data_IF_900427425487
#
_entry.id   IF_900427425487
#
_cell.length_a   1.000
_cell.length_b   1.000
_cell.length_c   1.000
_cell.angle_alpha   90.00
_cell.angle_beta   90.00
_cell.angle_gamma   90.00
#
_symmetry.space_group_name_H-M   'P 1'
#
loop_
_entity.id
_entity.type
_entity.pdbx_description
1 polymer ?
#
# COMPACT_ATOMS: atom_id res chain seq x y z
N UNK A 1 57.84 -17.08 14.41
CA UNK A 1 56.40 -16.17 13.90
C UNK A 1 55.15 -16.07 13.29
N UNK A 2 54.24 -16.84 13.64
CA UNK A 2 53.35 -17.09 12.60
C UNK A 2 52.11 -16.45 12.67
N UNK A 3 52.11 -15.18 12.23
CA UNK A 3 50.91 -14.61 12.17
C UNK A 3 49.46 -15.29 11.70
N UNK A 4 48.97 -15.69 12.53
CA UNK A 4 47.48 -16.52 12.05
C UNK A 4 46.52 -15.41 11.82
N UNK A 5 46.13 -15.34 10.83
CA UNK A 5 45.26 -14.42 9.81
C UNK A 5 43.94 -14.91 9.99
N UNK A 6 43.38 -15.29 11.51
CA UNK A 6 41.68 -15.58 11.27
C UNK A 6 41.08 -13.96 10.61
N UNK A 7 40.55 -14.61 9.23
CA UNK A 7 39.74 -14.11 8.28
C UNK A 7 38.18 -14.56 9.14
N UNK A 8 37.89 -13.21 10.09
CA UNK A 8 36.52 -13.16 10.54
C UNK A 8 35.87 -13.72 9.62
N UNK A 9 35.40 -14.41 8.63
CA UNK A 9 33.82 -14.49 8.28
C UNK A 9 32.60 -14.61 9.25
N UNK A 10 32.14 -12.78 8.92
CA UNK A 10 30.91 -12.85 9.84
C UNK A 10 29.93 -13.70 9.18
N UNK A 11 29.28 -14.82 9.58
CA UNK A 11 28.06 -15.18 8.24
C UNK A 11 27.32 -14.20 8.09
N UNK A 12 27.65 -14.01 6.72
CA UNK A 12 26.42 -12.82 6.48
C UNK A 12 25.37 -13.30 6.32
N UNK A 13 24.31 -13.11 7.26
CA UNK A 13 22.76 -13.20 7.50
C UNK A 13 22.04 -12.54 6.36
N UNK A 14 21.69 -13.28 5.22
CA UNK A 14 21.21 -12.80 4.47
C UNK A 14 19.51 -12.55 4.94
N UNK A 15 19.29 -11.46 5.07
CA UNK A 15 17.97 -10.76 5.38
C UNK A 15 17.26 -10.65 4.13
N UNK A 16 15.78 -11.39 3.92
CA UNK A 16 14.90 -10.71 2.85
C UNK A 16 13.82 -10.24 3.39
N UNK A 17 13.21 -9.28 2.89
CA UNK A 17 12.09 -8.64 3.46
C UNK A 17 10.95 -8.90 2.67
N UNK A 18 9.58 -8.27 2.83
CA UNK A 18 8.73 -8.84 1.81
C UNK A 18 7.87 -7.28 2.47
N UNK A 19 6.98 -7.02 0.79
CA UNK A 19 6.51 -5.75 1.26
C UNK A 19 5.22 -6.49 -0.06
N UNK A 20 3.86 -5.78 1.42
CA UNK A 20 2.73 -5.60 0.52
C UNK A 20 2.50 -3.98 0.61
N UNK A 21 2.34 -3.75 -0.73
CA UNK A 21 2.23 -2.40 -1.21
C UNK A 21 1.08 -2.06 -1.77
N UNK A 22 -0.19 -1.92 -0.60
CA UNK A 22 -1.51 -1.28 -0.61
C UNK A 22 -1.74 0.15 -1.16
N UNK A 23 -2.98 0.35 -1.93
CA UNK A 23 -3.27 2.34 -2.26
C UNK A 23 -3.35 2.63 -1.31
N UNK A 24 -3.46 2.30 0.25
CA UNK A 24 -3.41 3.14 1.03
C UNK A 24 -2.47 2.66 2.27
N UNK A 25 -2.11 1.76 2.18
CA UNK A 25 -1.37 1.57 3.59
C UNK A 25 -0.06 0.54 2.89
N UNK A 26 0.80 0.28 3.79
CA UNK A 26 1.95 -0.87 3.61
C UNK A 26 2.43 -1.45 4.89
N UNK A 27 2.62 -3.25 4.21
CA UNK A 27 2.60 -3.86 5.43
C UNK A 27 4.51 -4.46 5.19
N UNK A 28 5.44 -4.76 6.19
CA UNK A 28 6.36 -5.10 5.66
C UNK A 28 6.98 -6.33 6.45
N UNK A 29 7.41 -7.29 6.17
CA UNK A 29 7.64 -9.03 7.07
C UNK A 29 8.87 -8.80 6.88
N UNK A 30 9.74 -9.26 7.64
CA UNK A 30 11.08 -9.43 7.88
C UNK A 30 11.45 -10.64 7.93
N UNK A 31 12.18 -11.66 7.10
CA UNK A 31 12.85 -12.82 7.65
C UNK A 31 13.68 -12.74 8.26
N UNK A 32 13.61 -13.26 9.46
CA UNK A 32 15.03 -13.20 10.17
C UNK A 32 15.66 -14.58 10.84
N UNK A 33 16.27 -15.58 10.36
CA UNK A 33 16.75 -16.51 11.33
C UNK A 33 17.35 -16.91 12.09
N UNK A 34 17.01 -16.39 13.29
CA UNK A 34 17.75 -16.41 14.85
C UNK A 34 16.95 -17.24 15.42
N UNK A 35 18.32 -18.31 16.07
CA UNK A 35 17.60 -19.34 17.12
C UNK A 35 16.66 -18.67 18.11
N UNK A 36 15.23 -19.65 17.83
CA UNK A 36 14.70 -19.71 19.33
C UNK A 36 13.18 -18.22 18.91
N UNK A 37 13.41 -17.63 17.80
CA UNK A 37 12.22 -16.37 17.32
C UNK A 37 11.76 -17.11 16.23
N UNK A 38 10.29 -16.53 16.12
CA UNK A 38 10.02 -16.69 14.59
C UNK A 38 10.68 -16.41 13.24
N UNK A 39 10.62 -16.98 12.73
CA UNK A 39 11.51 -17.36 11.35
C UNK A 39 11.07 -15.43 10.55
N UNK A 40 9.98 -15.08 10.72
CA UNK A 40 9.17 -14.29 10.07
C UNK A 40 8.34 -13.37 11.13
N UNK A 41 8.58 -11.69 10.59
CA UNK A 41 8.46 -10.89 11.47
C UNK A 41 7.69 -9.79 11.07
N UNK A 42 6.41 -8.91 11.51
CA UNK A 42 5.72 -7.98 10.88
C UNK A 42 7.02 -6.67 11.39
N UNK A 43 7.61 -5.94 11.01
CA UNK A 43 8.21 -4.79 10.71
C UNK A 43 7.11 -3.56 10.94
N UNK A 44 7.52 -3.01 12.51
CA UNK A 44 5.92 -1.92 12.95
C UNK A 44 6.69 -0.35 12.37
N UNK A 45 6.28 0.68 12.49
CA UNK A 45 6.95 1.73 12.42
C UNK A 45 6.72 2.89 13.99
N UNK A 46 7.38 4.07 13.52
CA UNK A 46 7.26 5.02 14.35
C UNK A 46 5.88 5.10 15.40
N UNK A 47 4.91 4.88 14.90
CA UNK A 47 3.61 4.77 15.88
C UNK A 47 3.48 3.57 16.55
N UNK A 48 4.47 2.36 16.10
CA UNK A 48 4.28 1.17 16.82
C UNK A 48 3.61 0.40 16.17
N UNK A 49 2.91 0.69 15.10
CA UNK A 49 2.00 0.03 13.83
C UNK A 49 2.33 -0.78 13.21
N UNK A 50 1.83 -2.38 12.85
CA UNK A 50 2.17 -3.17 12.19
C UNK A 50 1.62 -2.53 10.47
N UNK A 51 1.26 -1.41 10.21
CA UNK A 51 0.43 -0.88 8.89
C UNK A 51 0.90 0.90 9.25
N UNK A 52 1.73 1.06 8.20
CA UNK A 52 2.00 2.34 7.61
C UNK A 52 1.30 3.28 6.84
N UNK A 53 0.84 4.46 6.76
CA UNK A 53 0.49 4.97 5.18
C UNK A 53 1.37 5.08 4.26
N UNK A 54 1.13 4.80 3.26
CA UNK A 54 1.45 4.67 1.78
C UNK A 54 1.62 6.06 0.99
N UNK A 55 1.54 7.12 1.82
CA UNK A 55 1.65 8.49 1.40
C UNK A 55 3.08 9.43 1.53
N UNK A 56 3.16 10.20 0.30
CA UNK A 56 4.42 10.91 0.62
C UNK A 56 4.17 12.12 0.35
N UNK A 57 4.49 13.24 1.17
CA UNK A 57 4.25 14.37 0.86
C UNK A 57 5.70 15.39 1.03
N UNK A 58 5.68 16.59 0.09
CA UNK A 58 6.50 17.78 0.36
C UNK A 58 6.31 19.03 0.66
N UNK A 59 6.79 19.24 2.08
CA UNK A 59 6.67 20.54 2.77
C UNK A 59 8.14 20.94 2.88
N UNK A 60 7.65 22.55 3.10
CA UNK A 60 8.87 23.53 3.59
C UNK A 60 10.55 22.77 3.30
N UNK A 61 10.43 22.61 1.57
CA UNK A 61 11.89 21.55 1.28
C UNK A 61 11.87 20.48 1.93
N UNK A 62 11.52 19.95 2.76
CA UNK A 62 11.60 18.61 3.49
C UNK A 62 10.39 17.38 2.80
N UNK A 63 11.11 16.34 2.20
CA UNK A 63 10.50 14.93 2.26
C UNK A 63 9.73 14.14 3.29
N UNK A 64 8.45 13.96 3.28
CA UNK A 64 7.61 12.97 4.78
C UNK A 64 7.21 12.28 4.17
N UNK A 65 7.04 10.92 4.76
CA UNK A 65 6.84 9.75 4.66
C UNK A 65 5.79 8.82 5.90
N UNK A 66 4.75 7.84 5.51
CA UNK A 66 4.45 7.43 6.07
C UNK A 66 3.25 8.39 7.17
N UNK A 67 3.46 8.15 8.51
CA UNK A 67 2.52 8.52 9.55
C UNK A 67 2.56 10.54 9.58
N UNK A 68 3.99 10.56 9.58
CA UNK A 68 4.24 12.24 8.95
C UNK A 68 3.86 12.68 7.86
N UNK A 69 3.38 12.46 6.35
CA UNK A 69 2.66 12.67 5.66
C UNK A 69 1.06 12.41 6.17
N UNK A 70 0.63 11.88 6.87
CA UNK A 70 -0.22 11.24 7.12
C UNK A 70 -0.96 12.43 7.66
N UNK A 71 0.16 13.29 8.73
CA UNK A 71 -0.52 14.33 9.76
C UNK A 71 -0.65 15.46 9.05
N UNK A 72 -0.40 15.75 7.44
CA UNK A 72 -0.69 17.01 6.47
C UNK A 72 -1.65 16.69 5.97
N UNK A 73 -2.33 15.81 5.16
CA UNK A 73 -3.40 15.28 4.37
C UNK A 73 -4.56 15.92 4.56
N UNK A 74 -4.75 16.42 5.60
CA UNK A 74 -6.14 17.15 5.64
C UNK A 74 -6.04 18.92 5.64
N UNK A 75 -4.24 18.82 5.96
CA UNK A 75 -4.42 20.59 5.93
C UNK A 75 -3.74 21.57 4.39
N UNK A 76 -2.78 20.32 4.15
CA UNK A 76 -2.06 20.41 2.58
C UNK A 76 -2.42 19.39 1.73
N UNK A 77 -3.59 18.99 1.32
CA UNK A 77 -3.85 17.66 0.37
C UNK A 77 -3.48 18.00 -0.88
N UNK A 78 -2.94 19.12 -1.63
CA UNK A 78 -2.17 19.38 -2.60
C UNK A 78 -0.59 18.63 -2.47
N UNK A 79 -0.30 18.75 -1.16
CA UNK A 79 1.03 18.25 -0.87
C UNK A 79 1.15 16.67 -0.24
N UNK A 80 0.15 16.09 -0.33
CA UNK A 80 0.34 14.64 0.17
C UNK A 80 -0.43 13.62 -1.07
N UNK A 81 0.67 12.88 -1.40
CA UNK A 81 0.57 11.84 -2.69
C UNK A 81 0.00 10.56 -1.71
N UNK A 82 -0.89 10.42 -2.20
CA UNK A 82 -1.54 8.99 -2.08
C UNK A 82 -2.18 8.27 -3.30
N UNK A 83 -2.03 6.76 -3.08
CA UNK A 83 -2.58 6.17 -4.08
C UNK A 83 -1.28 5.78 -5.38
N UNK A 84 -0.39 6.23 -5.06
CA UNK A 84 1.21 6.71 -6.16
C UNK A 84 1.52 5.21 -6.58
N UNK A 85 0.91 4.23 -6.24
CA UNK A 85 0.81 2.51 -7.02
C UNK A 85 -0.46 2.52 -8.13
N UNK A 86 -1.42 2.94 -7.79
CA UNK A 86 -2.17 2.57 -8.77
C UNK A 86 -2.17 3.60 -10.03
N UNK A 87 -0.88 4.43 -10.08
CA UNK A 87 -1.02 5.36 -11.06
C UNK A 87 0.39 4.74 -12.21
N UNK A 88 0.85 3.58 -11.53
CA UNK A 88 2.01 2.93 -11.77
C UNK A 88 1.67 2.47 -13.36
N UNK A 89 2.30 2.78 -14.32
CA UNK A 89 2.66 1.93 -15.99
C UNK A 89 1.23 2.89 -16.39
N UNK A 90 0.10 3.89 -15.93
CA UNK A 90 -1.07 3.88 -16.35
C UNK A 90 -0.83 4.98 -17.93
N UNK A 91 -1.64 5.27 -18.74
CA UNK A 91 -1.96 6.62 -19.45
C UNK A 91 -1.97 7.82 -18.96
N UNK A 92 -1.60 8.71 -19.19
CA UNK A 92 -2.22 9.84 -18.50
C UNK A 92 -3.54 10.15 -18.22
N UNK A 93 -4.48 10.02 -19.45
CA UNK A 93 -6.05 10.16 -19.05
C UNK A 93 -6.62 9.18 -18.19
N UNK A 94 -6.16 7.69 -17.92
CA UNK A 94 -6.29 6.98 -17.05
C UNK A 94 -5.88 7.43 -15.70
N UNK A 95 -4.88 7.69 -15.32
CA UNK A 95 -4.40 8.15 -14.15
C UNK A 95 -5.42 9.38 -13.82
N UNK A 96 -5.59 10.19 -14.48
CA UNK A 96 -5.96 11.23 -14.14
C UNK A 96 -8.06 11.15 -13.92
N UNK A 97 -8.60 9.66 -14.55
CA UNK A 97 -9.59 9.61 -14.44
C UNK A 97 -9.55 8.95 -12.15
N UNK A 98 -8.43 8.19 -12.00
CA UNK A 98 -8.51 8.06 -10.62
C UNK A 98 -8.33 9.18 -9.78
N UNK A 99 -7.52 9.86 -10.04
CA UNK A 99 -7.48 11.25 -9.32
C UNK A 99 -9.16 11.93 -9.15
N UNK A 100 -9.09 12.33 -10.25
CA UNK A 100 -10.79 12.66 -9.90
C UNK A 100 -11.58 12.10 -9.45
N UNK A 101 -11.55 10.95 -9.76
CA UNK A 101 -13.00 9.91 -9.17
C UNK A 101 -12.75 9.64 -7.71
N UNK A 102 -11.22 9.91 -6.64
CA UNK A 102 -11.06 9.98 -5.89
C UNK A 102 -11.28 11.52 -5.02
N UNK A 103 -11.29 12.44 -5.85
CA UNK A 103 -11.20 14.03 -5.06
C UNK A 103 -9.53 14.02 -4.60
N UNK A 104 -8.71 13.77 -5.54
CA UNK A 104 -7.30 13.64 -4.89
C UNK A 104 -6.86 15.51 -5.86
N UNK A 105 -6.61 16.06 -4.77
CA UNK A 105 -6.18 17.55 -5.80
C UNK A 105 -4.91 17.57 -5.96
N UNK A 106 -3.83 16.58 -7.06
CA UNK A 106 -2.49 16.89 -7.29
C UNK A 106 -2.79 17.75 -8.63
N UNK A 107 -1.34 18.65 -8.77
CA UNK A 107 -1.61 19.13 -10.06
C UNK A 107 -0.13 17.98 -11.17
N UNK A 108 -0.39 18.00 -11.72
CA UNK A 108 -0.12 16.63 -13.13
C UNK A 108 0.06 17.78 -14.10
N UNK A 109 1.15 16.78 -15.05
CA UNK A 109 1.49 17.00 -15.99
C UNK A 109 1.55 15.90 -17.03
N UNK A 110 0.97 15.75 -18.41
CA UNK A 110 1.33 14.75 -19.06
C UNK A 110 2.98 14.53 -19.67
N UNK A 111 3.75 13.30 -19.64
CA UNK A 111 5.33 13.66 -19.50
C UNK A 111 5.11 12.52 -21.72
N UNK A 112 5.80 13.21 -22.00
CA UNK A 112 6.47 13.06 -23.30
C UNK A 112 6.62 11.18 -23.69
N UNK A 113 6.42 10.16 -22.98
CA UNK A 113 6.05 9.34 -23.33
C UNK A 113 4.18 8.80 -23.06
N UNK A 114 3.34 9.77 -22.74
CA UNK A 114 2.19 9.61 -22.53
C UNK A 114 1.28 9.48 -21.15
N UNK A 115 2.25 9.19 -20.04
CA UNK A 115 2.16 8.89 -18.69
C UNK A 115 1.93 10.29 -17.94
N UNK A 116 2.06 9.90 -16.87
CA UNK A 116 1.79 11.06 -15.76
C UNK A 116 2.80 11.66 -15.03
N UNK A 117 2.67 12.72 -14.94
CA UNK A 117 3.95 13.40 -13.98
C UNK A 117 3.05 14.51 -13.18
N UNK A 118 3.36 14.31 -11.47
CA UNK A 118 3.26 14.84 -10.52
C UNK A 118 4.07 16.14 -10.19
N UNK A 119 2.91 17.07 -9.98
CA UNK A 119 4.06 18.62 -9.69
C UNK A 119 4.26 18.71 -8.22
N UNK A 120 5.31 18.45 -7.63
CA UNK A 120 5.62 19.17 -6.64
C UNK A 120 5.85 20.66 -6.40
N UNK A 121 5.10 21.33 -5.45
CA UNK A 121 5.62 22.89 -5.29
C UNK A 121 6.72 22.62 -4.40
N UNK A 122 7.90 23.07 -4.89
CA UNK A 122 8.97 23.23 -4.58
C UNK A 122 9.16 24.39 -3.04
N UNK A 123 8.25 24.87 -3.50
CA UNK A 123 8.05 26.60 -2.94
C UNK A 123 9.31 27.61 -3.28
N UNK A 124 10.19 27.46 -4.62
CA UNK A 124 10.83 27.84 -5.27
C UNK A 124 10.67 27.97 -6.57
N UNK A 125 10.99 28.93 -7.72
CA UNK A 125 10.28 29.25 -8.67
C UNK A 125 10.83 27.70 -9.99
N UNK A 126 11.37 26.79 -9.61
CA UNK A 126 11.70 25.05 -10.28
C UNK A 126 10.38 24.63 -9.19
N UNK A 127 9.07 24.17 -9.71
CA UNK A 127 8.64 22.95 -9.45
C UNK A 127 9.30 21.84 -9.48
N UNK A 128 9.53 20.66 -8.70
CA UNK A 128 10.02 19.30 -8.86
C UNK A 128 9.22 18.62 -9.45
N UNK A 129 8.70 18.00 -10.42
CA UNK A 129 8.31 17.28 -10.80
C UNK A 129 8.65 15.79 -11.07
N UNK A 130 7.83 14.76 -10.42
CA UNK A 130 8.20 13.17 -10.38
C UNK A 130 7.09 12.61 -10.85
N UNK A 131 7.70 11.35 -11.75
CA UNK A 131 6.82 10.25 -11.99
C UNK A 131 6.23 9.74 -10.78
N UNK A 132 5.32 8.30 -10.64
CA UNK A 132 4.48 7.30 -10.02
C UNK A 132 5.70 6.73 -9.61
N UNK A 133 6.72 6.21 -10.59
CA UNK A 133 7.87 5.62 -10.15
C UNK A 133 8.40 6.32 -9.12
N UNK A 134 9.00 7.27 -9.40
CA UNK A 134 9.89 7.91 -8.41
C UNK A 134 8.69 7.87 -6.91
N UNK A 135 7.65 8.37 -7.07
CA UNK A 135 6.76 8.32 -5.75
C UNK A 135 6.57 6.99 -5.08
N UNK A 136 6.89 5.92 -5.78
CA UNK A 136 6.17 4.60 -5.53
C UNK A 136 7.97 4.66 -5.03
N UNK A 137 9.23 4.45 -5.31
CA UNK A 137 10.18 4.59 -4.87
C UNK A 137 10.51 4.78 -3.74
N UNK A 138 9.83 6.19 -3.28
CA UNK A 138 10.27 6.63 -2.36
C UNK A 138 9.71 6.26 -0.87
N UNK A 139 8.27 5.64 -1.13
CA UNK A 139 7.29 4.59 -0.26
C UNK A 139 7.99 3.29 -0.12
N UNK A 140 8.67 2.49 -1.02
CA UNK A 140 9.34 1.47 -1.04
C UNK A 140 10.93 1.62 -0.24
N UNK A 141 11.73 2.76 -0.42
CA UNK A 141 12.67 3.45 0.49
C UNK A 141 12.27 3.31 1.75
N UNK A 142 11.16 4.40 2.11
CA UNK A 142 10.44 3.82 3.84
C UNK A 142 10.42 2.62 4.35
N UNK A 143 9.61 1.41 3.38
CA UNK A 143 9.88 -0.15 4.06
C UNK A 143 11.46 -0.68 3.81
N UNK A 144 11.85 0.06 3.24
CA UNK A 144 13.28 -0.94 3.05
C UNK A 144 13.72 -0.23 5.23
N UNK A 145 13.67 1.03 5.18
CA UNK A 145 14.00 1.71 6.30
C UNK A 145 13.60 1.00 7.74
N UNK A 146 12.29 0.41 7.55
CA UNK A 146 11.34 -0.05 8.69
C UNK A 146 11.57 -1.20 8.63
N UNK A 147 12.01 -2.41 7.48
CA UNK A 147 12.75 -3.20 7.64
C UNK A 147 14.27 -3.90 8.40
N UNK A 148 15.02 -2.62 7.64
CA UNK A 148 16.37 -3.05 8.59
C UNK A 148 15.94 -2.03 9.96
N UNK A 149 15.57 -1.27 10.11
CA UNK A 149 15.23 -0.74 11.54
C UNK A 149 14.98 -2.21 12.62
N UNK A 150 14.28 -3.13 11.77
CA UNK A 150 13.40 -4.20 12.47
C UNK A 150 14.48 -5.56 12.50
N UNK A 151 15.01 -5.87 11.68
CA UNK A 151 16.48 -6.52 11.46
C UNK A 151 17.55 -6.48 12.08
N UNK A 152 18.05 -4.80 12.45
CA UNK A 152 19.36 -4.45 13.02
C UNK A 152 20.28 -4.58 11.81
N UNK A 153 19.94 -4.99 10.56
CA UNK A 153 21.07 -4.89 9.51
C UNK A 153 20.92 -4.59 8.34
N UNK A 154 21.68 -4.40 7.58
CA UNK A 154 21.06 -3.70 6.04
C UNK A 154 20.57 -4.86 5.32
N UNK A 155 19.28 -4.46 4.26
CA UNK A 155 18.38 -5.75 3.59
C UNK A 155 18.41 -4.69 2.20
N UNK A 156 18.57 -5.78 1.45
CA UNK A 156 18.27 -5.67 0.24
C UNK A 156 17.46 -6.47 -0.91
N UNK A 157 17.25 -7.47 -0.82
CA UNK A 157 16.78 -8.83 -1.02
C UNK A 157 14.97 -8.66 -0.89
N UNK A 158 14.57 -8.68 -1.83
CA UNK A 158 12.49 -8.47 -1.52
C UNK A 158 11.93 -9.41 -2.47
N UNK A 159 11.00 -9.60 -1.82
CA UNK A 159 9.89 -10.02 -2.39
C UNK A 159 8.31 -9.07 -1.90
N UNK A 160 7.71 -8.75 -3.52
CA UNK A 160 6.59 -7.59 -2.88
C UNK A 160 5.38 -8.61 -3.57
N UNK A 161 4.32 -7.86 -2.49
CA UNK A 161 3.09 -8.31 -3.30
C UNK A 161 2.20 -7.67 -4.23
N UNK A 162 1.52 -7.94 -4.94
CA UNK A 162 0.91 -7.61 -6.00
C UNK A 162 -0.67 -8.11 -6.39
N UNK A 163 -1.10 -6.87 -6.63
CA UNK A 163 -2.53 -7.61 -6.73
C UNK A 163 -2.78 -8.30 -8.17
N UNK A 164 -3.95 -9.20 -8.32
CA UNK A 164 -4.23 -9.82 -9.25
C UNK A 164 -4.56 -9.35 -10.72
N UNK A 165 -4.70 -7.76 -10.68
CA UNK A 165 -5.29 -6.87 -11.72
C UNK A 165 -3.88 -6.58 -12.64
N UNK A 166 -2.92 -6.18 -11.31
CA UNK A 166 -1.70 -5.56 -12.13
C UNK A 166 -1.53 -6.02 -13.19
N UNK A 167 -1.10 -5.55 -14.43
CA UNK A 167 -0.84 -6.03 -15.57
C UNK A 167 0.81 -5.69 -16.10
N UNK A 168 1.27 -6.05 -16.92
CA UNK A 168 2.61 -5.54 -17.67
C UNK A 168 3.07 -4.43 -17.43
N UNK A 169 2.48 -3.67 -18.19
CA UNK A 169 2.88 -2.07 -17.28
C UNK A 169 3.24 -1.07 -15.86
N UNK A 170 2.04 -2.12 -15.19
CA UNK A 170 2.45 -1.78 -13.87
C UNK A 170 3.12 -2.57 -12.89
N UNK A 171 2.98 -3.74 -13.33
CA UNK A 171 4.51 -4.72 -12.73
C UNK A 171 5.55 -4.32 -13.23
N UNK A 172 6.39 -3.84 -14.64
CA UNK A 172 7.51 -3.07 -15.15
C UNK A 172 7.38 -1.43 -13.96
N UNK A 173 6.08 -0.65 -14.19
CA UNK A 173 6.42 0.36 -13.09
C UNK A 173 6.98 0.44 -11.50
N UNK A 174 6.25 -0.72 -11.10
CA UNK A 174 6.65 -0.89 -9.99
C UNK A 174 8.06 -1.80 -9.70
N UNK A 175 8.67 -2.86 -10.67
CA UNK A 175 9.61 -3.06 -10.82
C UNK A 175 10.93 -1.88 -10.81
N UNK A 176 10.63 -0.84 -11.32
CA UNK A 176 11.99 0.49 -12.01
C UNK A 176 11.31 1.08 -10.49
N UNK A 177 10.45 1.18 -9.68
CA UNK A 177 10.50 1.90 -8.60
C UNK A 177 11.49 1.44 -7.71
N UNK A 178 11.56 -0.12 -7.21
CA UNK A 178 12.44 -0.91 -6.66
C UNK A 178 13.86 -1.00 -6.32
N UNK A 179 13.84 -0.65 -8.09
CA UNK A 179 15.17 -0.46 -8.67
C UNK A 179 15.52 1.25 -8.10
N UNK A 180 14.74 2.01 -8.45
CA UNK A 180 15.43 3.49 -7.69
C UNK A 180 15.05 3.43 -6.00
N UNK A 181 14.40 2.70 -5.55
CA UNK A 181 14.83 2.29 -3.69
C UNK A 181 16.12 1.51 -3.76
N UNK A 182 16.81 0.93 -4.75
CA UNK A 182 17.95 0.59 -4.23
C UNK A 182 17.77 -1.56 -4.15
N UNK A 183 16.23 -1.50 -4.45
CA UNK A 183 15.77 -3.14 -3.88
C UNK A 183 15.76 -4.27 -4.51
N UNK A 184 16.68 -5.24 -4.46
CA UNK A 184 16.92 -6.30 -5.54
C UNK A 184 15.58 -7.44 -5.51
N UNK A 185 14.79 -6.83 -6.48
CA UNK A 185 13.24 -7.89 -6.10
C UNK A 185 14.03 -8.83 -6.66
N UNK A 186 13.44 -10.09 -5.47
CA UNK A 186 13.64 -11.22 -5.73
C UNK A 186 12.48 -12.25 -6.75
N UNK A 187 11.03 -11.64 -6.70
CA UNK A 187 10.17 -12.11 -7.22
C UNK A 187 8.76 -11.28 -6.82
N UNK A 188 7.97 -10.98 -7.84
CA UNK A 188 7.05 -10.33 -7.50
C UNK A 188 5.88 -11.53 -7.27
N UNK A 189 4.98 -11.56 -6.22
CA UNK A 189 3.79 -12.95 -5.89
C UNK A 189 2.73 -11.78 -5.92
N UNK A 190 1.46 -12.24 -6.17
CA UNK A 190 0.44 -12.76 -6.07
C UNK A 190 -0.58 -11.98 -5.05
N UNK A 191 -0.85 -11.70 -4.52
CA UNK A 191 -1.32 -10.74 -3.04
C UNK A 191 -2.27 -12.77 -2.19
N UNK A 192 -3.01 -12.92 -3.54
CA UNK A 192 -4.21 -14.12 -2.95
C UNK A 192 -3.33 -15.38 -2.55
N UNK A 193 -1.76 -15.87 -3.59
CA UNK A 193 -0.90 -16.48 -3.44
C UNK A 193 -0.03 -16.48 -2.19
N UNK A 194 0.14 -15.17 -1.73
CA UNK A 194 0.71 -15.09 -0.92
C UNK A 194 -0.11 -15.33 0.40
N UNK A 195 -1.40 -15.10 0.96
CA UNK A 195 -2.36 -15.40 1.70
C UNK A 195 -2.52 -17.02 1.40
N UNK A 196 -2.56 -17.72 0.82
CA UNK A 196 -2.68 -18.95 0.24
C UNK A 196 -1.56 -19.90 1.01
N UNK A 197 -0.37 -19.84 1.01
CA UNK A 197 0.94 -19.89 1.25
C UNK A 197 1.16 -19.55 3.00
N UNK A 198 0.37 -18.63 3.38
CA UNK A 198 -0.12 -18.28 4.95
C UNK A 198 -0.84 -19.58 5.56
N UNK A 199 -2.08 -19.27 4.73
CA UNK A 199 -3.16 -20.35 5.13
C UNK A 199 -2.54 -21.73 5.06
N UNK A 200 -2.00 -22.62 4.55
CA UNK A 200 -1.34 -23.51 4.48
C UNK A 200 -0.19 -24.28 4.77
N UNK A 201 0.82 -23.25 5.38
CA UNK A 201 2.16 -23.43 5.99
C UNK A 201 2.20 -24.49 6.98
N UNK A 202 1.03 -24.29 7.97
CA UNK A 202 1.27 -25.04 9.39
C UNK A 202 -0.14 -26.45 8.77
N UNK A 203 -0.46 -26.61 8.00
CA UNK A 203 -1.36 -27.46 7.66
C UNK A 203 -0.80 -28.76 6.90
N UNK A 204 -1.57 -29.33 6.89
CA UNK A 204 -1.57 -31.15 6.53
C UNK A 204 -2.29 -31.92 5.56
N UNK A 205 -2.16 -31.59 4.49
CA UNK A 205 -3.02 -31.90 3.41
C UNK A 205 -2.89 -33.58 2.53
N UNK A 206 -2.17 -34.03 3.92
CA UNK A 206 -2.14 -35.85 2.93
C UNK A 206 -2.98 -36.45 2.71
N UNK A 207 -3.92 -36.21 3.76
CA UNK A 207 -5.24 -37.35 3.88
C UNK A 207 -6.44 -36.19 3.22
N UNK A 208 -6.89 -34.93 3.16
CA UNK A 208 -7.75 -34.28 2.63
C UNK A 208 -7.19 -33.43 2.17
N UNK A 209 -8.23 -33.13 0.84
CA UNK A 209 -8.03 -31.94 -0.14
C UNK A 209 -9.16 -31.23 0.12
N UNK A 210 -8.36 -29.75 0.42
CA UNK A 210 -9.74 -28.61 0.55
C UNK A 210 -9.64 -27.47 -0.95
N UNK A 211 -11.00 -27.46 -1.06
CA UNK A 211 -10.73 -25.76 -1.85
C UNK A 211 -11.45 -24.64 -0.89
N UNK A 212 -10.70 -23.37 -1.01
CA UNK A 212 -10.78 -22.20 0.07
C UNK A 212 -10.99 -21.20 -1.15
N UNK A 213 -12.00 -20.13 -0.67
CA UNK A 213 -12.04 -18.85 -1.23
C UNK A 213 -11.40 -17.85 -0.03
N UNK A 214 -10.20 -17.27 -1.11
CA UNK A 214 -9.57 -15.99 0.11
C UNK A 214 -10.48 -14.69 -1.11
N UNK A 215 -11.57 -13.97 -0.17
CA UNK A 215 -12.20 -12.78 -0.37
C UNK A 215 -11.14 -11.86 0.18
N UNK A 216 -10.74 -10.73 -0.55
CA UNK A 216 -9.62 -9.52 0.22
C UNK A 216 -10.63 -8.62 -0.07
N UNK A 217 -11.19 -7.39 0.31
CA UNK A 217 -11.40 -6.28 0.11
C UNK A 217 -10.69 -5.48 0.71
N UNK A 218 -9.65 -4.68 -0.05
CA UNK A 218 -8.40 -3.53 0.11
C UNK A 218 -9.46 -2.27 0.01
N UNK A 219 -8.17 -1.29 0.05
CA UNK A 219 -9.03 -0.10 -0.10
C UNK A 219 -9.52 0.55 -1.38
N UNK A 220 -8.94 0.08 -2.53
CA UNK A 220 -9.61 0.67 -3.63
C UNK A 220 -9.97 -0.55 -4.94
N UNK A 221 -9.27 -1.86 -4.50
CA UNK A 221 -10.20 -3.23 -4.95
C UNK A 221 -10.63 -4.18 -3.96
N UNK A 222 -11.14 -4.92 -4.37
CA UNK A 222 -12.05 -6.33 -3.98
C UNK A 222 -11.20 -7.44 -4.99
N UNK A 223 -11.15 -8.70 -5.05
CA UNK A 223 -11.05 -9.50 -5.14
C UNK A 223 -11.53 -11.27 -4.54
N UNK A 224 -11.68 -12.01 -5.47
CA UNK A 224 -12.08 -13.31 -4.51
C UNK A 224 -10.83 -14.17 -5.72
N UNK A 225 -9.89 -15.34 -4.89
CA UNK A 225 -9.65 -16.25 -5.61
C UNK A 225 -9.97 -17.71 -5.05
N UNK A 226 -10.08 -18.96 -5.47
CA UNK A 226 -10.74 -20.06 -5.68
C UNK A 226 -8.86 -20.82 -5.45
N UNK A 227 -8.77 -21.47 -4.38
CA UNK A 227 -7.49 -22.32 -3.98
C UNK A 227 -7.76 -23.81 -3.35
N UNK A 228 -6.92 -24.09 -4.26
CA UNK A 228 -7.07 -25.91 -4.24
C UNK A 228 -6.39 -25.96 -3.34
N UNK A 229 -6.08 -27.27 -2.01
CA UNK A 229 -4.84 -27.43 -1.57
C UNK A 229 -4.88 -28.77 -1.65
N UNK A 230 -3.74 -29.55 -1.58
CA UNK A 230 -3.61 -31.31 -1.92
C UNK A 230 -2.14 -31.26 -1.54
N UNK A 231 -1.59 -32.40 -1.48
CA UNK A 231 -0.19 -33.22 -0.83
C UNK A 231 -0.06 -34.42 -2.32
N UNK A 232 1.43 -34.24 -2.50
CA UNK A 232 1.99 -35.05 -3.40
C UNK A 232 3.18 -36.32 -3.03
N UNK A 233 3.46 -37.07 -3.28
CA UNK A 233 4.65 -37.93 -2.61
C UNK A 233 5.69 -37.29 -3.31
N UNK A 234 6.53 -36.82 -3.19
CA UNK A 234 8.00 -36.03 -3.19
C UNK A 234 8.89 -37.52 -3.15
N UNK A 235 10.32 -37.14 -3.08
CA UNK A 235 11.33 -37.75 -2.32
C UNK A 235 12.17 -36.32 -2.43
N UNK A 236 12.45 -36.81 -0.95
CA UNK A 236 13.60 -35.84 -0.18
C UNK A 236 15.07 -36.75 0.69
N UNK A 237 15.89 -36.59 0.14
CA UNK A 237 17.14 -37.26 0.43
C UNK A 237 17.21 -39.25 0.05
N UNK A 238 16.14 -39.21 -0.85
CA UNK A 238 15.90 -40.84 -1.04
C UNK A 238 14.76 -41.40 -0.22
N UNK A 239 14.32 -40.55 0.13
CA UNK A 239 12.80 -41.25 1.33
C UNK A 239 12.11 -40.63 0.78
N UNK A 240 10.52 -41.06 0.44
CA UNK A 240 9.60 -40.80 0.13
C UNK A 240 8.36 -39.72 1.28
N UNK A 241 8.97 -38.21 1.10
CA UNK A 241 7.75 -37.37 1.89
C UNK A 241 6.26 -36.94 1.11
N UNK A 242 5.61 -36.72 2.00
CA UNK A 242 4.40 -35.70 1.58
C UNK A 242 4.81 -34.87 1.35
N UNK A 243 4.45 -34.00 0.11
CA UNK A 243 4.75 -32.34 0.04
C UNK A 243 3.63 -32.08 -0.06
N UNK A 244 3.07 -31.20 1.12
CA UNK A 244 2.06 -29.50 0.36
C UNK A 244 1.98 -28.52 -1.00
N UNK A 245 0.92 -28.70 -1.44
CA UNK A 245 0.89 -27.61 -2.52
C UNK A 245 -0.57 -27.02 -2.57
N UNK A 246 -0.30 -25.99 -3.25
CA UNK A 246 -1.59 -25.41 -4.00
C UNK A 246 -1.94 -24.86 -4.80
N UNK A 247 -3.05 -24.85 -5.48
CA UNK A 247 -3.57 -24.69 -7.25
C UNK A 247 -4.36 -23.30 -7.20
N UNK A 248 -4.27 -21.96 -7.42
CA UNK A 248 -4.88 -21.21 -7.73
C UNK A 248 -6.08 -21.66 -9.20
N UNK A 249 -7.19 -22.26 -8.64
CA UNK A 249 -8.29 -22.53 -10.04
C UNK A 249 -8.51 -21.09 -10.55
N UNK A 250 -8.94 -20.28 -9.84
CA UNK A 250 -9.79 -18.95 -10.45
C UNK A 250 -9.38 -17.58 -9.81
N UNK A 251 -9.24 -16.47 -10.38
CA UNK A 251 -9.52 -15.50 -9.47
C UNK A 251 -10.47 -14.67 -10.31
N UNK A 252 -11.49 -13.70 -9.52
CA UNK A 252 -12.32 -12.62 -10.08
C UNK A 252 -11.89 -11.28 -9.35
N UNK A 253 -11.93 -10.28 -9.94
CA UNK A 253 -11.51 -8.89 -9.05
C UNK A 253 -12.00 -7.95 -9.60
N UNK A 254 -12.58 -6.86 -9.03
CA UNK A 254 -12.99 -5.01 -9.13
C UNK A 254 -11.94 -4.58 -8.90
N UNK A 255 -11.32 -3.57 -9.78
CA UNK A 255 -10.63 -2.76 -9.26
C UNK A 255 -10.98 -1.50 -9.16
N UNK A 256 -12.06 -1.47 -8.71
CA UNK A 256 -13.17 -0.08 -8.24
C UNK A 256 -14.33 -0.25 -7.21
N UNK A 257 -13.50 -1.25 -6.16
CA UNK A 257 -14.80 -1.80 -5.36
C UNK A 257 -14.03 -1.95 -4.30
N UNK A 258 -13.81 -0.90 -3.07
CA UNK A 258 -12.93 -1.10 -2.09
C UNK A 258 -13.49 -0.30 -0.85
N UNK A 259 -12.93 -0.23 -0.07
CA UNK A 259 -12.97 0.55 1.55
C UNK A 259 -13.55 1.94 1.40
N UNK A 260 -12.37 2.65 0.66
CA UNK A 260 -12.70 4.07 0.12
C UNK A 260 -13.68 4.47 -0.78
N UNK A 261 -14.02 3.63 -1.84
CA UNK A 261 -15.14 4.04 -2.24
C UNK A 261 -16.70 3.84 -1.86
N UNK A 262 -16.85 2.99 -0.77
CA UNK A 262 -17.84 2.96 0.05
C UNK A 262 -17.44 4.47 1.04
N UNK A 263 -16.73 4.90 1.47
CA UNK A 263 -16.64 6.01 1.69
C UNK A 263 -16.62 7.41 0.98
N UNK A 264 -16.44 7.06 -0.11
CA UNK A 264 -16.46 8.58 -0.92
C UNK A 264 -18.46 8.55 -1.21
N UNK A 265 -19.31 7.00 -1.23
CA UNK A 265 -20.72 7.46 -1.30
C UNK A 265 -20.96 8.19 -0.47
N UNK A 266 -20.51 8.07 1.19
CA UNK A 266 -20.53 8.46 2.40
C UNK A 266 -20.15 10.35 2.28
N UNK A 267 -19.55 10.41 1.50
CA UNK A 267 -18.57 11.78 1.49
C UNK A 267 -19.59 12.40 0.15
N UNK A 268 -20.05 11.85 -0.49
CA UNK A 268 -21.13 12.31 -1.89
C UNK A 268 -22.00 12.95 -0.94
N UNK A 269 -22.77 12.09 -0.18
CA UNK A 269 -23.68 12.34 0.49
C UNK A 269 -24.14 13.85 1.71
N UNK A 270 -22.88 13.18 2.04
CA UNK A 270 -22.55 14.50 3.20
C UNK A 270 -22.30 15.66 2.48
N UNK A 271 -21.22 15.93 1.27
CA UNK A 271 -21.08 17.07 0.51
C UNK A 271 -22.71 17.65 0.03
N UNK A 272 -23.57 16.75 -0.43
CA UNK A 272 -24.42 17.51 -0.51
C UNK A 272 -25.34 17.84 0.37
N UNK A 273 -25.72 17.15 1.40
CA UNK A 273 -26.20 18.04 2.73
C UNK A 273 -25.37 19.04 3.27
N UNK A 274 -23.86 19.37 3.40
CA UNK A 274 -23.73 20.64 3.48
C UNK A 274 -23.60 21.61 2.73
N UNK A 275 -23.80 21.25 1.20
CA UNK A 275 -24.18 22.45 0.52
C UNK A 275 -25.54 22.64 0.48
N UNK A 276 -26.48 21.80 0.58
CA UNK A 276 -27.71 22.54 1.16
C UNK A 276 -28.08 23.08 2.50
N UNK A 277 -27.36 22.82 2.85
CA UNK A 277 -27.21 23.63 4.84
C UNK A 277 -26.74 25.13 4.35
N UNK A 278 -25.72 25.29 3.63
CA UNK A 278 -24.97 26.74 3.40
C UNK A 278 -25.79 28.02 2.37
N UNK A 279 -26.44 27.06 1.33
CA UNK A 279 -26.75 27.73 0.26
C UNK A 279 -26.16 28.06 -0.81
N UNK A 280 -27.17 29.34 -1.28
CA UNK A 280 -25.72 30.07 -2.33
C UNK A 280 -25.04 29.49 -3.77
N UNK A 281 -25.28 28.31 -3.57
CA UNK A 281 -24.85 27.47 -5.02
C UNK A 281 -23.47 26.81 -4.97
N UNK A 282 -22.47 27.07 -3.53
CA UNK A 282 -21.75 26.43 -3.13
C UNK A 282 -21.68 24.86 -3.07
N UNK A 283 -20.67 24.47 -4.01
CA UNK A 283 -20.21 22.76 -4.10
C UNK A 283 -19.19 22.83 -3.39
N UNK A 284 -18.76 22.35 -1.90
CA UNK A 284 -17.99 21.81 -1.34
C UNK A 284 -16.83 21.17 -1.88
N UNK A 285 -17.35 20.06 -2.97
CA UNK A 285 -16.34 19.02 -3.92
C UNK A 285 -15.41 20.34 -4.52
N UNK A 286 -15.30 21.49 -4.84
CA UNK A 286 -14.13 22.64 -5.27
C UNK A 286 -13.02 22.72 -4.23
N UNK A 287 -13.71 22.57 -2.92
CA UNK A 287 -13.15 23.09 -2.04
C UNK A 287 -11.42 21.89 -1.61
N UNK A 288 -10.36 21.86 -1.94
CA UNK A 288 -9.75 20.67 -1.78
C UNK A 288 -9.17 20.32 -0.09
N UNK A 289 -9.03 20.97 0.66
CA UNK A 289 -9.00 21.17 2.21
C UNK A 289 -10.33 20.93 2.99
N UNK A 290 -11.81 21.26 2.42
CA UNK A 290 -13.15 20.91 3.04
C UNK A 290 -12.91 19.62 2.65
N UNK A 291 -12.82 19.07 1.28
CA UNK A 291 -13.14 17.78 0.76
C UNK A 291 -12.33 17.10 1.57
N UNK A 292 -10.66 16.71 2.05
CA UNK A 292 -9.96 16.25 2.75
C UNK A 292 -10.18 15.77 4.31
N UNK A 293 -11.02 17.28 5.01
CA UNK A 293 -11.74 17.54 6.32
C UNK A 293 -12.51 16.16 6.00
N UNK A 294 -13.44 16.27 5.53
CA UNK A 294 -14.79 15.50 5.18
C UNK A 294 -14.04 14.23 4.61
N UNK A 295 -13.37 13.51 4.00
CA UNK A 295 -13.13 12.03 3.67
C UNK A 295 -12.60 12.20 4.91
N UNK A 296 -11.67 12.50 5.64
CA UNK A 296 -10.97 12.41 6.97
C UNK A 296 -12.01 11.68 8.16
N UNK A 297 -13.00 12.63 8.45
CA UNK A 297 -13.95 12.43 9.12
C UNK A 297 -15.18 11.00 8.75
N UNK A 298 -15.36 11.18 7.67
CA UNK A 298 -15.95 10.16 7.01
C UNK A 298 -15.41 8.95 7.44
N UNK A 299 -14.20 8.72 7.12
CA UNK A 299 -13.43 7.49 7.46
C UNK A 299 -13.49 7.02 9.01
N UNK A 300 -13.21 7.93 9.74
CA UNK A 300 -13.09 7.78 11.58
C UNK A 300 -14.61 7.23 11.80
N UNK A 301 -15.76 8.25 10.99
CA UNK A 301 -17.14 7.29 11.89
C UNK A 301 -17.30 6.37 11.23
N UNK A 302 -17.05 5.97 9.82
CA UNK A 302 -17.39 4.46 9.51
C UNK A 302 -16.54 3.22 10.12
N UNK A 303 -15.25 3.60 10.45
CA UNK A 303 -14.79 2.87 11.41
C UNK A 303 -15.26 2.78 13.03
N UNK A 304 -15.69 3.60 13.21
CA UNK A 304 -16.71 3.90 14.50
C UNK A 304 -18.25 2.99 14.33
N UNK A 305 -18.85 3.11 13.81
CA UNK A 305 -19.71 2.34 12.70
C UNK A 305 -19.97 0.89 12.75
N UNK A 306 -18.59 0.45 12.70
CA UNK A 306 -18.56 -1.07 12.54
C UNK A 306 -18.30 -1.55 13.88
N UNK A 307 -18.55 -0.76 14.98
CA UNK A 307 -18.63 -1.49 16.55
C UNK A 307 -19.75 -1.13 17.13
N UNK A 308 -20.46 0.30 16.27
CA UNK A 308 -21.78 0.65 17.01
C UNK A 308 -22.80 0.73 15.82
N UNK A 309 -23.94 1.22 16.39
CA UNK A 309 -25.15 1.20 15.67
C UNK A 309 -25.27 2.14 15.15
N UNK A 310 -24.85 3.65 15.87
CA UNK A 310 -24.92 4.48 15.71
C UNK A 310 -23.75 5.53 15.75
N UNK A 311 -23.20 6.38 14.69
CA UNK A 311 -21.89 7.68 14.87
C UNK A 311 -22.71 8.93 14.85
N UNK A 312 -22.14 10.12 15.82
CA UNK A 312 -22.04 10.81 14.88
C UNK A 312 -21.24 11.38 13.88
N UNK A 313 -21.61 12.34 13.20
CA UNK A 313 -20.63 13.28 12.14
C UNK A 313 -20.49 14.55 12.38
N UNK A 314 -19.33 14.93 12.75
CA UNK A 314 -19.05 16.60 12.99
C UNK A 314 -17.66 16.69 12.24
N UNK A 315 -18.17 18.12 11.42
CA UNK A 315 -16.66 18.81 10.73
C UNK A 315 -16.75 20.08 11.07
N UNK A 316 -15.49 20.42 12.06
CA UNK A 316 -15.41 22.29 12.22
C UNK A 316 -14.84 22.49 10.98
N UNK A 317 -15.43 23.95 11.09
CA UNK A 317 -14.97 25.25 10.26
C UNK A 317 -14.44 24.01 8.73
N UNK A 318 -15.74 23.38 8.43
CA UNK A 318 -15.62 22.43 6.96
C UNK A 318 -15.36 23.56 5.79
N UNK A 319 -15.94 24.54 5.64
CA UNK A 319 -15.82 25.63 4.54
C UNK A 319 -16.08 27.15 5.25
N UNK A 320 -15.51 27.70 5.12
CA UNK A 320 -15.65 29.15 5.22
C UNK A 320 -16.19 29.75 6.96
N UNK A 321 -15.65 29.16 8.28
CA UNK A 321 -15.70 29.24 9.48
C UNK A 321 -17.05 28.25 9.46
N UNK A 322 -17.83 27.69 8.63
CA UNK A 322 -19.31 26.82 8.66
C UNK A 322 -18.72 25.44 9.30
N UNK A 323 -19.58 25.03 10.53
CA UNK A 323 -19.23 23.68 11.04
C UNK A 323 -20.57 22.85 9.82
N UNK A 324 -19.92 21.94 9.86
CA UNK A 324 -21.01 20.69 9.30
C UNK A 324 -21.33 19.25 10.65
N UNK A 325 -22.93 19.56 11.13
CA UNK A 325 -23.09 18.55 11.98
C UNK A 325 -24.06 17.57 11.76
#
# INVERSE_FOLDING_TARGET
MLFSLALLFSPSQAAVFSVDLGSESLKVAVVNLKPGQSPISIAINEMSKRKSPALVSFNDGHRLLGEEAAGLAARYPQKVYSQTRDLLGKPYASAQKILNSMYLPFETKENFRGGMNLVADGGNENDSVYSPEELVAMVLGYAVNLAEFHAKIPIKDAVIAVPPYMGQAERRGLLAAAQLAGINVLSLINEHSGAALQYGIDKDFSNETRHVIFYDMGATSTYAALVYFSAYKGKEYGKSVSVNQFQVKDVRWNPELGGQHMELRLVEYFADQFNAQVGGGIDVRKFPKAMAKLKKQVKRTKEILSANTAAPISVESLHDDVDFR
#
